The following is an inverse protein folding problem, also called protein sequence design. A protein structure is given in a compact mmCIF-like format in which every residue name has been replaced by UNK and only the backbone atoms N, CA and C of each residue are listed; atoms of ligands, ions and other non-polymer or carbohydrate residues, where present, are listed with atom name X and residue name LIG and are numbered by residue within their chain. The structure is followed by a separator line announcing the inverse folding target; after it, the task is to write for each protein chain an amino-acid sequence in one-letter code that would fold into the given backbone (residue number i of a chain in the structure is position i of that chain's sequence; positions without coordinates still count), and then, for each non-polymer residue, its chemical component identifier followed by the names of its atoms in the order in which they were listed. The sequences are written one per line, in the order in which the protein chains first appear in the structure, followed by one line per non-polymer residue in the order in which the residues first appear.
data_IF_691783024419
#
_entry.id   IF_691783024419
#
_cell.length_a   1.000
_cell.length_b   1.000
_cell.length_c   1.000
_cell.angle_alpha   90.00
_cell.angle_beta   90.00
_cell.angle_gamma   90.00
#
_symmetry.space_group_name_H-M   'P 1'
#
loop_
_entity.id
_entity.type
_entity.pdbx_description
1 polymer ?
#
# COMPACT_ATOMS: atom_id res chain seq x y z
N UNK A 1 0.89 -47.79 5.38
CA UNK A 1 1.80 -45.98 5.45
C UNK A 1 0.94 -44.65 4.81
N UNK A 2 0.91 -44.11 6.02
CA UNK A 2 -0.23 -42.96 5.56
C UNK A 2 0.88 -42.02 5.66
N UNK A 3 0.72 -41.08 4.50
CA UNK A 3 1.51 -39.93 4.37
C UNK A 3 1.42 -38.85 5.32
N UNK A 4 2.19 -37.98 5.58
CA UNK A 4 1.66 -37.14 6.63
C UNK A 4 1.18 -35.65 5.61
N UNK A 5 -0.09 -35.25 6.57
CA UNK A 5 -0.53 -33.50 5.95
C UNK A 5 0.06 -33.02 5.81
N UNK A 6 0.21 -32.38 4.70
CA UNK A 6 1.60 -31.21 4.19
C UNK A 6 0.89 -29.81 4.88
N UNK A 7 1.84 -29.39 5.91
CA UNK A 7 1.05 -27.75 6.77
C UNK A 7 1.24 -26.81 5.88
N UNK A 8 0.05 -26.60 5.09
CA UNK A 8 -0.18 -25.32 4.63
C UNK A 8 0.45 -24.50 5.09
N UNK A 9 1.61 -23.68 5.07
CA UNK A 9 2.15 -22.48 5.32
C UNK A 9 1.24 -20.98 5.44
N UNK A 10 0.24 -21.03 6.38
CA UNK A 10 -0.83 -19.75 6.34
C UNK A 10 0.66 -18.90 7.38
N UNK A 11 1.63 -18.71 6.93
CA UNK A 11 2.73 -17.89 7.65
C UNK A 11 2.23 -16.66 7.29
N UNK A 12 2.08 -15.72 8.01
CA UNK A 12 1.78 -14.22 7.40
C UNK A 12 3.67 -14.09 6.82
N UNK A 13 3.18 -13.75 5.64
CA UNK A 13 4.54 -13.26 5.04
C UNK A 13 4.68 -11.99 5.31
N UNK A 14 5.76 -11.14 5.66
CA UNK A 14 6.15 -10.25 6.04
C UNK A 14 5.66 -8.84 5.28
N UNK A 15 4.91 -8.23 5.70
CA UNK A 15 4.52 -6.97 4.54
C UNK A 15 5.71 -6.43 3.79
N UNK A 16 4.90 -6.15 3.02
CA UNK A 16 6.05 -6.05 1.42
C UNK A 16 6.32 -4.55 1.98
N UNK A 17 7.70 -4.55 1.74
CA UNK A 17 8.62 -3.26 2.34
C UNK A 17 7.75 -2.02 1.78
N UNK A 18 7.96 -0.97 2.52
CA UNK A 18 6.80 0.54 1.97
C UNK A 18 7.90 1.23 1.80
N UNK A 19 7.64 1.70 0.12
CA UNK A 19 8.59 2.81 -0.02
C UNK A 19 7.46 4.32 -0.42
N UNK A 20 7.99 5.48 0.53
CA UNK A 20 7.78 6.68 -0.41
C UNK A 20 7.43 7.08 -0.97
N UNK A 21 6.68 7.86 -1.99
CA UNK A 21 6.66 8.08 -3.13
C UNK A 21 5.96 9.30 -3.17
N UNK A 22 6.50 10.44 -4.10
CA UNK A 22 6.26 11.79 -4.35
C UNK A 22 6.06 12.16 -5.61
N UNK A 23 4.70 12.33 -6.02
CA UNK A 23 4.10 12.57 -7.37
C UNK A 23 3.51 14.42 -7.58
N UNK A 24 4.15 14.98 -8.10
CA UNK A 24 3.18 15.98 -8.69
C UNK A 24 2.47 16.23 -9.55
N UNK A 25 0.88 16.87 -9.42
CA UNK A 25 -0.08 16.60 -10.15
C UNK A 25 -0.01 17.92 -11.33
N UNK A 26 -1.07 18.05 -11.87
CA UNK A 26 -1.13 19.18 -13.38
C UNK A 26 -1.45 20.23 -12.78
N UNK A 27 -1.78 20.90 -11.46
CA UNK A 27 -2.00 22.06 -10.89
C UNK A 27 -0.33 22.47 -10.01
N UNK A 28 0.69 21.60 -10.41
CA UNK A 28 1.62 21.88 -9.21
C UNK A 28 1.31 21.61 -7.74
N UNK A 29 0.74 20.95 -7.44
CA UNK A 29 0.82 20.34 -5.60
C UNK A 29 1.21 18.92 -6.10
N UNK A 30 2.24 18.92 -4.87
CA UNK A 30 2.50 17.36 -4.09
C UNK A 30 1.45 16.43 -3.72
N UNK A 31 1.69 15.01 -4.22
CA UNK A 31 1.00 14.15 -3.60
C UNK A 31 1.70 13.12 -3.06
N UNK A 32 1.33 12.68 -1.67
CA UNK A 32 2.55 11.68 -0.88
C UNK A 32 2.14 10.61 -0.74
N UNK A 33 2.48 9.34 -1.22
CA UNK A 33 2.07 8.56 -1.49
C UNK A 33 2.80 7.38 -0.90
N UNK A 34 2.23 5.82 -0.48
CA UNK A 34 2.91 4.67 -0.43
C UNK A 34 2.85 3.56 -0.90
N UNK A 35 4.36 3.01 -1.53
CA UNK A 35 4.02 1.97 -2.59
C UNK A 35 4.56 0.61 -1.67
N UNK A 36 3.79 -0.64 -1.85
CA UNK A 36 4.30 -1.94 -1.42
C UNK A 36 3.99 -2.27 -1.98
N UNK A 37 5.78 -2.46 -2.42
CA UNK A 37 6.53 -3.31 -3.81
C UNK A 37 6.77 -4.84 -4.14
N UNK A 38 6.15 -5.57 -4.90
CA UNK A 38 6.47 -7.40 -4.60
C UNK A 38 7.09 -7.56 -5.49
N UNK A 39 7.85 -7.45 -6.06
CA UNK A 39 8.96 -7.48 -7.35
C UNK A 39 7.96 -7.31 -8.89
N UNK A 40 6.36 -7.28 -8.45
CA UNK A 40 5.71 -7.42 -9.54
C UNK A 40 5.50 -5.67 -10.49
N UNK A 41 5.38 -6.05 -11.74
CA UNK A 41 5.20 -4.54 -12.70
C UNK A 41 3.66 -4.25 -12.49
N UNK A 42 3.01 -5.02 -12.24
CA UNK A 42 1.38 -4.20 -12.04
C UNK A 42 1.15 -3.88 -10.67
N UNK A 43 0.56 -3.03 -10.59
CA UNK A 43 0.26 -2.42 -9.55
C UNK A 43 -1.01 -1.22 -9.43
N UNK A 44 -2.07 -1.63 -8.19
CA UNK A 44 -3.17 -1.48 -8.18
C UNK A 44 -2.77 -0.22 -7.31
N UNK A 45 -3.70 0.97 -8.12
CA UNK A 45 -3.85 2.61 -7.18
C UNK A 45 -5.02 2.14 -6.25
N UNK A 46 -4.63 2.49 -4.76
CA UNK A 46 -5.98 2.88 -3.84
C UNK A 46 -6.26 3.99 -3.53
N UNK A 47 -7.30 4.54 -3.81
CA UNK A 47 -7.58 5.97 -3.18
C UNK A 47 -8.77 6.21 -1.81
N UNK A 48 -8.82 6.85 -1.03
CA UNK A 48 -9.58 7.03 -0.60
C UNK A 48 -10.83 7.80 -0.37
N UNK A 49 -12.11 7.67 0.10
CA UNK A 49 -12.90 8.79 0.18
C UNK A 49 -13.00 10.20 0.82
N UNK A 50 -13.61 10.98 0.41
CA UNK A 50 -14.07 12.06 1.57
C UNK A 50 -13.56 11.95 2.58
N UNK A 51 -12.86 13.22 2.49
CA UNK A 51 -12.47 13.61 4.24
C UNK A 51 -11.44 12.44 5.05
N UNK A 52 -11.15 11.15 4.03
CA UNK A 52 -10.06 10.15 4.62
C UNK A 52 -8.74 10.69 4.12
N UNK A 53 -7.84 9.51 4.39
CA UNK A 53 -6.25 9.44 4.37
C UNK A 53 -6.53 8.12 3.56
N UNK A 54 -4.95 7.71 2.86
CA UNK A 54 -3.60 7.20 2.88
C UNK A 54 -4.19 6.03 3.42
N UNK A 55 -4.07 6.52 4.72
CA UNK A 55 -3.77 5.69 5.82
C UNK A 55 -5.27 5.01 6.83
N UNK A 56 -6.34 5.20 6.22
CA UNK A 56 -7.39 4.58 6.51
C UNK A 56 -7.56 2.67 6.48
N UNK A 57 -7.98 2.46 7.49
CA UNK A 57 -7.99 1.24 7.73
C UNK A 57 -8.18 0.19 6.59
N UNK A 58 -9.48 0.20 5.96
CA UNK A 58 -9.79 -0.01 4.69
C UNK A 58 -8.93 -0.24 3.47
N UNK A 59 -7.84 0.78 3.02
CA UNK A 59 -7.03 0.94 2.13
C UNK A 59 -5.64 0.38 2.51
N UNK A 60 -5.41 0.33 3.72
CA UNK A 60 -4.08 -0.38 4.32
C UNK A 60 -4.56 -2.02 4.43
N UNK A 61 -5.80 -2.50 5.10
CA UNK A 61 -6.23 -3.90 4.53
C UNK A 61 -6.18 -4.42 3.04
N UNK A 62 -6.81 -3.66 2.43
CA UNK A 62 -6.72 -3.87 0.82
C UNK A 62 -5.47 -3.84 0.26
N UNK A 63 -4.09 -2.81 0.47
CA UNK A 63 -3.04 -2.85 0.21
C UNK A 63 -2.10 -4.53 0.66
N UNK A 64 -2.66 -4.89 1.70
CA UNK A 64 -2.10 -5.89 2.62
C UNK A 64 -2.57 -7.76 1.60
N UNK A 65 -3.99 -7.12 1.91
CA UNK A 65 -4.44 -8.38 1.18
C UNK A 65 -4.03 -8.08 -0.58
N UNK A 66 -3.76 -7.34 -0.96
CA UNK A 66 -2.93 -7.50 -2.75
C UNK A 66 -1.66 -7.35 -2.37
N UNK A 67 -0.82 -7.24 -1.92
CA UNK A 67 0.85 -7.98 -1.64
C UNK A 67 1.13 -9.27 -0.93
N UNK A 68 -0.14 -9.54 -0.35
CA UNK A 68 -0.12 -11.09 -0.19
C UNK A 68 -0.77 -12.00 -1.22
N UNK A 69 -0.96 -11.59 -2.17
CA UNK A 69 -1.15 -12.44 -3.18
C UNK A 69 -0.16 -11.65 -4.69
N UNK A 70 0.97 -10.85 -3.81
CA UNK A 70 2.07 -10.65 -5.02
C UNK A 70 1.69 -9.57 -5.90
N UNK A 71 0.77 -8.64 -5.74
CA UNK A 71 0.20 -7.53 -6.43
C UNK A 71 0.54 -6.40 -5.39
N UNK A 72 1.47 -5.45 -6.43
CA UNK A 72 1.42 -4.31 -5.64
C UNK A 72 0.63 -3.33 -5.93
N UNK A 73 1.09 -2.54 -4.18
CA UNK A 73 -0.12 -1.46 -4.47
C UNK A 73 0.42 -0.21 -4.02
N UNK A 74 -0.49 1.07 -4.62
CA UNK A 74 -0.04 2.45 -4.04
C UNK A 74 -1.16 3.11 -3.59
N UNK A 75 -0.66 3.44 -2.46
CA UNK A 75 -2.04 4.27 -1.80
C UNK A 75 -1.60 5.68 -1.70
N UNK A 76 -2.18 7.23 -1.75
CA UNK A 76 -1.72 8.08 -1.66
C UNK A 76 -2.84 8.96 -1.32
N UNK A 77 -2.44 10.40 -0.51
CA UNK A 77 -3.65 11.27 -0.39
C UNK A 77 -3.68 12.14 -1.77
N UNK A 78 -4.84 12.47 -2.00
CA UNK A 78 -5.57 13.68 -2.24
C UNK A 78 -5.00 15.43 -2.36
N UNK A 79 -5.14 15.81 -3.30
CA UNK A 79 -4.35 17.26 -3.13
C UNK A 79 -5.55 18.11 -1.59
N UNK A 80 -5.63 18.57 -0.67
CA UNK A 80 -6.11 19.04 -0.01
C UNK A 80 -6.10 17.93 1.41
N UNK A 81 -5.56 16.72 1.32
CA UNK A 81 -5.67 15.84 2.27
C UNK A 81 -4.65 15.32 3.20
N UNK A 82 -4.00 15.18 3.61
CA UNK A 82 -3.09 13.77 4.35
C UNK A 82 -1.57 14.47 4.76
N UNK A 83 -2.19 15.69 5.03
CA UNK A 83 -0.67 16.64 5.65
C UNK A 83 -0.55 16.35 7.44
N UNK A 84 0.04 15.71 7.92
CA UNK A 84 0.77 15.73 9.20
C UNK A 84 2.47 15.23 9.10
N UNK A 85 3.09 16.02 9.18
CA UNK A 85 4.74 15.67 8.84
C UNK A 85 4.82 15.86 7.07
N UNK A 86 5.70 16.27 7.10
CA UNK A 86 7.42 17.06 7.20
C UNK A 86 7.92 16.65 8.28
N UNK A 87 8.09 15.54 8.03
CA UNK A 87 9.42 14.44 8.52
C UNK A 87 10.26 14.12 7.50
N UNK A 88 11.03 14.96 7.14
CA UNK A 88 12.29 15.22 6.33
C UNK A 88 13.19 16.46 7.01
N UNK A 89 13.31 16.36 8.37
CA UNK A 89 14.19 17.01 8.79
C UNK A 89 15.11 15.83 9.66
#
# INVERSE_FOLDING_TARGET
MAQPLVWSQDAPSPPAPEQRVVVANKHGETLVGLLHHTGSNKVVVLCHGFTASKNSSIIVDLADALTKQGISAFHFDFSGNGNKHMEDL
#
